data_IF_394344734060
#
_entry.id   IF_394344734060
#
_cell.length_a   1.000
_cell.length_b   1.000
_cell.length_c   1.000
_cell.angle_alpha   90.00
_cell.angle_beta   90.00
_cell.angle_gamma   90.00
#
_symmetry.space_group_name_H-M   'P 1'
#
loop_
_entity.id
_entity.type
_entity.pdbx_description
1 polymer ?
#
# COMPACT_ATOMS: atom_id res chain seq x y z
N UNK A 1 12.99 -20.99 5.81
CA UNK A 1 12.46 -20.01 4.74
C UNK A 1 13.20 -20.34 3.84
N UNK A 2 13.86 -21.12 3.39
CA UNK A 2 14.31 -21.80 2.22
C UNK A 2 13.24 -21.66 1.14
N UNK A 3 12.33 -22.54 1.49
CA UNK A 3 11.10 -23.10 0.82
C UNK A 3 10.78 -22.30 0.21
N UNK A 4 10.49 -21.15 0.61
CA UNK A 4 9.12 -20.07 0.07
C UNK A 4 10.60 -19.50 -0.94
N UNK A 5 11.59 -19.32 -0.66
CA UNK A 5 12.38 -18.61 -2.04
C UNK A 5 12.94 -19.17 -2.87
N UNK A 6 12.68 -20.82 -2.42
CA UNK A 6 12.77 -21.41 -3.91
C UNK A 6 11.50 -21.94 -4.52
N UNK A 7 10.16 -21.93 -3.96
CA UNK A 7 8.59 -21.68 -4.61
C UNK A 7 8.78 -20.36 -5.67
N UNK A 8 9.19 -18.98 -4.88
CA UNK A 8 9.33 -17.87 -5.51
C UNK A 8 10.65 -17.90 -6.81
N UNK A 9 11.29 -18.41 -6.45
CA UNK A 9 12.30 -18.48 -7.61
C UNK A 9 12.37 -19.66 -8.80
N UNK A 10 11.41 -20.39 -8.53
CA UNK A 10 11.05 -21.96 -9.78
C UNK A 10 9.83 -21.31 -10.46
N UNK A 11 8.92 -20.42 -9.62
CA UNK A 11 7.31 -20.14 -10.15
C UNK A 11 8.07 -18.85 -10.89
N UNK A 12 9.00 -17.92 -10.68
CA UNK A 12 9.58 -16.94 -11.40
C UNK A 12 10.49 -17.13 -12.95
N UNK A 13 11.51 -17.94 -12.31
CA UNK A 13 11.71 -18.85 -13.50
C UNK A 13 10.98 -19.74 -14.62
N UNK A 14 10.03 -20.30 -14.11
CA UNK A 14 9.01 -21.00 -15.02
C UNK A 14 8.08 -19.90 -15.67
N UNK A 15 7.63 -19.14 -15.29
CA UNK A 15 7.21 -17.88 -15.75
C UNK A 15 7.33 -17.03 -16.83
N UNK A 16 8.96 -17.01 -16.60
CA UNK A 16 9.78 -15.76 -17.50
C UNK A 16 10.24 -17.29 -18.76
N UNK A 17 10.03 -18.88 -18.42
CA UNK A 17 9.88 -19.22 -19.64
C UNK A 17 8.91 -19.65 -20.54
N UNK A 18 7.82 -19.67 -19.80
CA UNK A 18 6.69 -19.71 -19.99
C UNK A 18 6.17 -18.26 -20.86
N UNK A 19 6.49 -17.14 -20.49
CA UNK A 19 6.22 -15.91 -21.43
C UNK A 19 7.26 -16.20 -22.53
N UNK A 20 8.37 -16.63 -22.65
CA UNK A 20 9.52 -16.28 -23.85
C UNK A 20 8.87 -17.80 -24.99
N UNK A 21 7.82 -18.58 -25.00
CA UNK A 21 7.40 -19.35 -25.64
C UNK A 21 6.09 -19.41 -26.35
N UNK A 22 5.40 -18.61 -25.79
CA UNK A 22 4.26 -17.62 -26.53
C UNK A 22 4.36 -17.03 -27.81
N UNK A 23 3.96 -17.62 -28.89
CA UNK A 23 4.01 -16.94 -29.84
C UNK A 23 2.53 -16.52 -30.08
N UNK A 24 2.10 -15.44 -29.85
CA UNK A 24 0.23 -14.62 -29.88
C UNK A 24 0.70 -14.30 -31.55
N UNK A 25 -0.59 -15.01 -32.24
CA UNK A 25 -1.25 -14.78 -33.62
C UNK A 25 -2.08 -13.73 -33.54
N UNK A 26 -2.31 -12.63 -33.68
CA UNK A 26 -2.98 -11.53 -33.84
C UNK A 26 -4.16 -11.65 -35.24
N UNK A 27 -5.60 -12.43 -34.49
CA UNK A 27 -6.56 -11.68 -35.37
C UNK A 27 -7.71 -11.29 -34.90
N UNK A 28 -8.04 -9.90 -35.12
CA UNK A 28 -8.98 -8.76 -34.62
C UNK A 28 -10.98 -9.83 -34.73
N UNK A 29 -11.23 -9.42 -33.66
CA UNK A 29 -12.92 -8.93 -34.44
C UNK A 29 -13.50 -8.30 -33.10
N UNK A 30 -14.20 -7.16 -34.31
CA UNK A 30 -15.01 -5.92 -33.40
C UNK A 30 -15.94 -6.16 -32.91
N UNK A 31 -16.81 -5.37 -31.72
CA UNK A 31 -17.89 -5.70 -31.30
C UNK A 31 -18.40 -3.54 -30.87
N UNK A 32 -19.51 -3.40 -30.92
CA UNK A 32 -19.40 -1.37 -31.04
C UNK A 32 -19.99 -1.03 -29.24
N UNK A 33 -19.05 -0.76 -28.83
CA UNK A 33 -19.09 -0.11 -27.57
C UNK A 33 -17.78 1.34 -27.39
N UNK A 34 -18.79 2.68 -27.30
CA UNK A 34 -18.40 3.86 -27.05
C UNK A 34 -16.83 4.19 -26.72
N UNK A 35 -16.29 4.91 -27.11
CA UNK A 35 -15.08 5.34 -27.48
C UNK A 35 -14.21 6.12 -26.72
N UNK A 36 -13.86 5.93 -25.83
CA UNK A 36 -12.71 6.60 -25.08
C UNK A 36 -11.43 5.89 -25.40
N UNK A 37 -11.59 5.54 -26.41
CA UNK A 37 -10.24 4.55 -26.77
C UNK A 37 -9.18 5.64 -27.24
N UNK A 38 -8.07 5.09 -26.37
CA UNK A 38 -6.83 5.41 -26.95
C UNK A 38 -6.31 6.62 -27.74
N UNK A 39 -5.56 8.01 -26.82
CA UNK A 39 -4.70 8.57 -27.16
C UNK A 39 -3.53 7.67 -26.48
N UNK A 40 -3.27 7.08 -26.11
CA UNK A 40 -1.88 6.09 -25.90
C UNK A 40 -1.86 5.19 -26.92
N UNK A 41 -2.45 5.12 -27.86
CA UNK A 41 -2.36 3.67 -29.36
C UNK A 41 -0.95 3.80 -29.73
N UNK A 42 0.22 4.50 -29.43
CA UNK A 42 1.66 4.66 -29.36
C UNK A 42 2.97 4.56 -28.95
N UNK A 43 2.00 4.53 -27.73
CA UNK A 43 2.94 4.47 -26.02
C UNK A 43 2.73 4.04 -25.47
N UNK A 44 3.04 2.48 -25.20
CA UNK A 44 2.70 1.36 -24.74
C UNK A 44 3.95 1.42 -23.79
N UNK A 45 3.09 1.12 -22.29
CA UNK A 45 3.94 0.95 -21.07
C UNK A 45 3.70 -0.88 -20.61
N UNK A 46 4.60 -1.57 -20.00
CA UNK A 46 4.71 -2.93 -19.93
C UNK A 46 5.64 -2.92 -18.51
N UNK A 47 5.36 -2.86 -18.09
CA UNK A 47 3.67 -2.93 -17.45
C UNK A 47 2.82 -2.37 -17.58
N UNK A 48 1.37 -1.67 -17.68
CA UNK A 48 0.91 -0.52 -17.76
C UNK A 48 1.04 0.08 -16.59
N UNK A 49 1.05 1.60 -16.69
CA UNK A 49 1.85 2.79 -15.24
C UNK A 49 0.88 2.29 -14.54
N UNK A 50 -0.37 2.13 -14.29
CA UNK A 50 -1.29 2.55 -12.89
C UNK A 50 -0.67 0.93 -12.15
N UNK A 51 -0.49 0.01 -12.51
CA UNK A 51 0.30 -1.34 -12.05
C UNK A 51 1.61 -1.06 -11.32
N UNK A 52 2.26 -0.21 -12.47
CA UNK A 52 3.13 0.49 -11.86
C UNK A 52 3.50 0.91 -10.58
N UNK A 53 2.65 1.99 -10.83
CA UNK A 53 2.07 3.16 -9.75
C UNK A 53 2.00 2.22 -8.00
N UNK A 54 1.15 1.38 -8.63
CA UNK A 54 0.92 -0.05 -7.39
C UNK A 54 2.12 -0.48 -6.88
N UNK A 55 2.67 -1.20 -7.64
CA UNK A 55 4.00 -1.58 -7.06
C UNK A 55 5.16 -1.35 -6.60
N UNK A 56 5.12 0.57 -6.91
CA UNK A 56 6.11 1.17 -6.80
C UNK A 56 5.21 1.53 -5.19
N UNK A 57 4.57 2.11 -4.80
CA UNK A 57 3.41 1.53 -3.32
C UNK A 57 3.79 0.88 -2.62
N UNK A 58 3.48 -0.37 -3.12
CA UNK A 58 3.70 -1.78 -2.17
C UNK A 58 5.15 -1.77 -2.08
N UNK A 59 6.25 -1.59 -2.83
CA UNK A 59 7.68 -1.38 -2.34
C UNK A 59 8.35 -0.59 -1.67
N UNK A 60 7.15 0.81 -1.29
CA UNK A 60 7.38 2.01 -0.39
C UNK A 60 7.43 1.01 0.92
N UNK A 61 5.86 0.53 0.90
CA UNK A 61 5.45 0.23 2.15
C UNK A 61 6.27 -0.88 3.07
N UNK A 62 7.11 -1.71 1.96
CA UNK A 62 7.59 -2.96 2.16
C UNK A 62 9.41 -2.34 2.67
N UNK A 63 9.62 -0.74 2.79
CA UNK A 63 11.11 -0.41 3.01
C UNK A 63 11.29 -0.64 4.80
N UNK A 64 12.26 -1.51 4.67
CA UNK A 64 12.97 -1.72 6.29
C UNK A 64 13.06 -0.78 7.70
N UNK A 65 12.49 0.31 6.73
CA UNK A 65 12.91 1.58 7.99
C UNK A 65 11.70 1.92 8.49
N UNK A 66 10.56 1.19 7.98
CA UNK A 66 9.15 1.42 8.45
C UNK A 66 8.16 0.54 8.49
N UNK A 67 8.70 -0.65 7.84
CA UNK A 67 7.88 -1.98 7.75
C UNK A 67 7.51 -2.59 8.83
N UNK A 68 8.46 -2.42 10.22
CA UNK A 68 7.22 -2.98 11.63
C UNK A 68 5.96 -1.91 12.12
N UNK A 69 6.30 -0.35 11.57
CA UNK A 69 5.87 0.79 11.93
C UNK A 69 4.62 1.21 11.46
N UNK A 70 4.29 0.52 9.92
CA UNK A 70 3.15 0.75 9.45
C UNK A 70 1.84 -0.15 9.46
N UNK A 71 0.86 0.04 10.31
CA UNK A 71 0.17 -1.15 10.08
C UNK A 71 -1.34 -0.43 10.09
N UNK A 72 -1.89 0.74 10.06
CA UNK A 72 -3.05 1.40 9.44
C UNK A 72 -2.61 2.55 8.37
N UNK A 73 -3.94 1.91 7.55
CA UNK A 73 -2.91 2.51 5.95
C UNK A 73 -4.68 3.51 5.54
N UNK A 74 -4.21 4.85 5.10
CA UNK A 74 -5.69 5.16 4.03
C UNK A 74 -5.11 5.20 3.01
N UNK A 75 -6.26 5.14 2.13
CA UNK A 75 -6.13 5.04 0.57
C UNK A 75 -7.37 6.20 0.24
N UNK A 76 -6.81 7.26 -0.22
CA UNK A 76 -7.44 8.50 -0.57
C UNK A 76 -8.04 8.21 -2.05
N UNK A 77 -9.19 8.65 -2.96
CA UNK A 77 -9.97 8.29 -3.97
C UNK A 77 -9.27 7.08 -4.30
N UNK A 78 -9.59 5.72 -3.91
CA UNK A 78 -9.53 4.61 -4.11
C UNK A 78 -10.27 4.08 -5.01
N UNK A 79 -10.76 4.90 -5.53
CA UNK A 79 -12.02 4.55 -6.41
C UNK A 79 -12.47 2.90 -7.10
N UNK A 80 -12.13 2.37 -7.39
CA UNK A 80 -12.34 0.94 -7.78
C UNK A 80 -12.00 0.09 -7.30
N UNK A 81 -11.08 0.30 -5.76
CA UNK A 81 -10.29 -0.53 -4.58
C UNK A 81 -9.14 -1.39 -5.70
N UNK A 82 -8.66 -0.67 -6.60
CA UNK A 82 -7.50 -1.77 -7.24
C UNK A 82 -6.24 -2.04 -6.41
N UNK A 83 -5.80 -0.80 -5.75
CA UNK A 83 -4.87 -0.83 -5.07
C UNK A 83 -5.15 -1.72 -3.98
N UNK A 84 -6.07 -2.48 -3.04
CA UNK A 84 -6.33 -3.11 -2.50
C UNK A 84 -5.65 -4.45 -2.47
N UNK A 85 -5.89 -5.27 -3.24
CA UNK A 85 -5.07 -6.48 -4.03
C UNK A 85 -3.80 -6.38 -4.43
N UNK A 86 -3.14 -4.87 -4.07
CA UNK A 86 -1.23 -4.97 -4.23
C UNK A 86 -1.22 -4.75 -2.44
N UNK A 87 -1.98 -4.99 -1.60
CA UNK A 87 -1.77 -4.53 -0.21
C UNK A 87 -2.12 -5.10 0.41
N UNK A 88 -3.26 -5.19 0.76
CA UNK A 88 -4.12 -6.74 1.30
C UNK A 88 -3.16 -7.89 1.68
N UNK A 89 -2.01 -8.42 0.62
CA UNK A 89 -1.02 -9.55 1.57
C UNK A 89 0.33 -9.15 2.12
N UNK A 90 0.47 -7.49 2.55
CA UNK A 90 1.55 -7.13 3.34
C UNK A 90 0.54 -7.64 4.79
N UNK A 91 1.43 -8.32 5.78
CA UNK A 91 1.22 -9.10 7.14
C UNK A 91 1.04 -8.21 8.09
N UNK A 92 1.70 -6.94 7.82
CA UNK A 92 2.22 -6.62 8.94
C UNK A 92 0.71 -4.86 9.25
N UNK A 93 -0.33 -5.15 7.95
CA UNK A 93 -1.00 -4.24 7.87
C UNK A 93 -2.51 -4.99 8.83
N UNK A 94 -2.95 -4.39 9.52
CA UNK A 94 -3.77 -4.33 10.41
C UNK A 94 -5.59 -3.45 9.65
N UNK A 95 -5.07 -2.75 9.49
CA UNK A 95 -6.01 -1.89 8.90
C UNK A 95 -6.30 -1.23 8.12
N UNK A 96 -6.63 -1.09 6.18
CA UNK A 96 -6.58 -0.70 5.87
C UNK A 96 -8.23 0.34 5.93
N UNK A 97 -8.06 1.44 5.06
CA UNK A 97 -8.95 2.44 4.84
C UNK A 97 -9.27 3.04 3.71
N UNK A 98 -9.78 2.51 2.86
CA UNK A 98 -10.22 3.23 1.50
C UNK A 98 -11.69 4.22 1.15
N UNK A 99 -11.36 5.37 1.13
CA UNK A 99 -11.79 6.60 0.82
C UNK A 99 -12.14 7.05 -0.14
N UNK A 100 -13.26 7.35 -0.63
CA UNK A 100 -13.88 8.06 -2.24
C UNK A 100 -15.29 8.97 -1.70
N UNK A 101 -15.12 9.81 -2.83
CA UNK A 101 -16.62 10.40 -2.78
C UNK A 101 -17.81 9.85 -3.28
N UNK A 102 -17.66 8.84 -4.17
CA UNK A 102 -17.99 8.06 -5.23
C UNK A 102 -18.65 7.21 -4.44
N UNK A 103 -20.40 6.81 -4.10
CA UNK A 103 -20.85 6.08 -3.23
C UNK A 103 -20.77 4.75 -3.93
N UNK A 104 -21.76 5.33 -4.76
CA UNK A 104 -21.92 4.10 -5.96
C UNK A 104 -20.64 3.10 -6.32
N UNK A 105 -19.59 3.93 -7.25
CA UNK A 105 -18.46 3.19 -7.48
C UNK A 105 -18.32 2.33 -6.23
N UNK A 106 -17.89 2.74 -5.07
CA UNK A 106 -17.23 1.85 -3.95
C UNK A 106 -18.19 0.45 -3.92
N UNK A 107 -19.62 0.72 -4.02
CA UNK A 107 -20.51 -0.36 -3.62
C UNK A 107 -20.44 -1.28 -4.93
N UNK A 108 -19.94 -0.87 -6.11
CA UNK A 108 -20.23 -1.57 -7.35
C UNK A 108 -18.68 -2.24 -6.92
N UNK A 109 -17.69 -2.11 -6.77
CA UNK A 109 -16.05 -2.51 -6.49
C UNK A 109 -16.14 -3.27 -5.18
N UNK A 110 -17.10 -3.66 -4.15
CA UNK A 110 -16.73 -3.91 -3.30
C UNK A 110 -16.03 -5.29 -3.44
N UNK A 111 -16.84 -6.60 -4.15
CA UNK A 111 -16.28 -7.50 -4.86
C UNK A 111 -14.74 -8.19 -4.72
N UNK A 112 -14.31 -6.84 -4.86
CA UNK A 112 -12.81 -6.81 -4.91
C UNK A 112 -11.85 -6.87 -2.95
N UNK A 113 -12.32 -6.32 -2.24
CA UNK A 113 -12.15 -6.55 -1.38
C UNK A 113 -12.86 -7.08 -0.28
N UNK A 114 -13.19 -8.17 -0.51
CA UNK A 114 -13.96 -9.28 0.21
C UNK A 114 -13.06 -10.07 0.12
N UNK A 115 -13.09 -10.99 1.25
CA UNK A 115 -12.18 -12.69 1.03
C UNK A 115 -13.08 -13.81 0.37
N UNK A 116 -11.50 -14.17 -0.24
CA UNK A 116 -11.78 -15.21 -1.03
C UNK A 116 -11.89 -16.13 -0.94
N UNK A 117 -11.74 -17.82 -1.36
CA UNK A 117 -11.89 -18.49 -0.93
C UNK A 117 -10.73 -19.00 -0.61
N UNK A 118 -9.16 -18.59 -0.43
CA UNK A 118 -7.80 -18.67 -0.24
C UNK A 118 -7.68 -18.44 0.84
N UNK A 119 -8.26 -16.91 1.30
CA UNK A 119 -7.97 -16.02 2.48
C UNK A 119 -8.56 -16.74 3.97
N UNK A 120 -9.61 -17.75 3.49
CA UNK A 120 -10.29 -18.75 4.23
C UNK A 120 -9.40 -19.99 4.65
N UNK A 121 -8.81 -20.10 3.56
CA UNK A 121 -7.83 -21.82 3.54
C UNK A 121 -6.18 -21.23 4.18
N UNK A 122 -5.67 -20.22 3.51
CA UNK A 122 -4.65 -19.53 4.16
C UNK A 122 -4.83 -18.60 5.33
N UNK A 123 -5.22 -18.57 6.00
CA UNK A 123 -5.53 -17.36 7.15
C UNK A 123 -4.29 -16.50 7.24
N UNK A 124 -4.39 -15.31 7.69
CA UNK A 124 -3.39 -14.33 8.39
C UNK A 124 -2.51 -14.67 9.57
N UNK A 125 -1.83 -14.46 10.08
CA UNK A 125 -1.43 -14.59 11.66
C UNK A 125 -1.62 -13.32 12.39
N UNK A 126 -2.53 -12.34 11.54
CA UNK A 126 -2.59 -11.16 12.52
C UNK A 126 -4.13 -10.50 11.71
N UNK A 127 -4.72 -10.03 12.59
CA UNK A 127 -6.20 -9.27 11.95
C UNK A 127 -6.17 -8.44 10.73
N UNK A 128 -6.97 -8.06 9.89
CA UNK A 128 -7.04 -7.04 8.57
C UNK A 128 -8.44 -6.48 8.54
N UNK A 129 -8.83 -5.29 9.04
CA UNK A 129 -9.92 -4.95 9.11
C UNK A 129 -9.84 -4.23 7.71
N UNK A 130 -10.75 -3.84 6.94
CA UNK A 130 -10.95 -3.05 5.76
C UNK A 130 -12.29 -2.14 5.78
N UNK A 131 -11.77 -0.98 6.28
CA UNK A 131 -13.24 0.10 6.14
C UNK A 131 -13.38 0.77 4.67
N UNK A 132 -14.43 0.61 4.39
CA UNK A 132 -14.85 1.21 3.00
C UNK A 132 -15.73 2.52 3.57
N UNK A 133 -15.45 3.67 3.05
CA UNK A 133 -15.91 4.59 3.59
C UNK A 133 -16.10 6.05 2.48
N UNK A 134 -17.36 6.49 2.66
CA UNK A 134 -17.14 7.70 1.60
C UNK A 134 -17.25 8.38 2.44
N UNK A 135 -15.91 9.18 1.62
CA UNK A 135 -15.70 10.96 2.24
C UNK A 135 -15.06 11.43 1.08
N UNK A 136 -14.41 12.86 1.58
CA UNK A 136 -13.34 13.67 1.24
C UNK A 136 -12.01 14.10 1.69
N UNK A 137 -11.18 13.60 1.13
CA UNK A 137 -9.55 14.14 1.38
C UNK A 137 -9.11 15.50 2.47
N UNK A 138 -10.52 16.66 2.01
CA UNK A 138 -10.49 17.47 2.87
C UNK A 138 -11.05 17.57 3.96
N UNK A 139 -11.74 16.30 4.21
CA UNK A 139 -12.44 16.33 5.44
C UNK A 139 -11.88 15.54 6.62
N UNK A 140 -11.65 16.26 8.33
CA UNK A 140 -11.24 15.07 9.12
C UNK A 140 -12.10 14.50 9.94
N UNK A 141 -11.76 13.20 9.73
CA UNK A 141 -12.62 11.85 10.08
C UNK A 141 -11.89 11.61 11.07
N UNK A 142 -12.69 10.97 12.67
CA UNK A 142 -11.78 10.54 13.70
C UNK A 142 -10.89 9.13 13.76
N UNK A 143 -11.63 8.48 12.29
CA UNK A 143 -10.86 7.08 12.37
C UNK A 143 -9.48 7.24 12.05
N UNK A 144 -9.16 8.77 10.89
CA UNK A 144 -7.97 8.55 10.60
C UNK A 144 -7.13 9.11 11.33
N UNK A 145 -7.45 9.25 12.69
CA UNK A 145 -6.35 9.33 13.68
C UNK A 145 -5.74 8.25 14.11
N UNK A 146 -4.18 8.18 14.15
CA UNK A 146 -3.22 7.27 14.04
C UNK A 146 -2.78 6.49 12.83
N UNK A 147 -3.66 7.13 11.74
CA UNK A 147 -2.91 6.69 10.24
C UNK A 147 -1.30 6.48 10.39
N UNK A 148 -1.12 5.85 10.19
CA UNK A 148 0.10 5.36 9.85
C UNK A 148 1.01 6.05 8.38
N UNK A 149 0.13 5.36 7.52
CA UNK A 149 0.17 6.01 6.09
C UNK A 149 -0.80 6.47 5.11
N UNK A 150 -0.09 7.41 4.41
CA UNK A 150 -1.81 7.79 3.58
C UNK A 150 -1.01 8.13 2.32
N UNK A 151 -2.16 7.54 1.23
CA UNK A 151 -1.76 7.37 -0.05
C UNK A 151 -2.63 7.73 -0.59
N UNK A 152 -2.44 8.57 -2.00
CA UNK A 152 -3.81 9.13 -2.69
C UNK A 152 -2.84 8.72 -4.40
N UNK A 153 -3.40 8.25 -4.76
CA UNK A 153 -3.05 7.62 -5.90
C UNK A 153 -3.76 8.30 -7.56
N UNK A 154 -2.99 9.55 -8.43
CA UNK A 154 -4.01 9.98 -9.53
C UNK A 154 -4.98 10.78 -8.61
N UNK A 155 -4.80 11.43 -7.42
CA UNK A 155 -6.54 11.70 -7.00
C UNK A 155 -6.02 13.65 -7.01
N UNK A 156 -5.18 14.23 -7.29
CA UNK A 156 -4.78 15.52 -6.78
C UNK A 156 -5.33 16.42 -7.60
N UNK A 157 -4.88 15.70 -8.93
CA UNK A 157 -5.89 16.87 -10.40
C UNK A 157 -7.13 16.69 -10.46
N UNK A 158 -7.98 15.80 -9.63
CA UNK A 158 -9.71 15.86 -9.68
C UNK A 158 -9.82 16.72 -8.77
N UNK A 159 -9.25 17.12 -7.83
CA UNK A 159 -10.01 18.05 -6.55
C UNK A 159 -10.10 19.78 -7.10
N UNK A 160 -11.34 20.27 -6.69
CA UNK A 160 -11.48 21.66 -6.72
C UNK A 160 -10.05 22.41 -6.19
N UNK A 161 -10.18 23.43 -6.67
CA UNK A 161 -9.12 24.22 -5.90
C UNK A 161 -9.30 24.41 -4.19
N UNK A 162 -10.67 24.62 -3.49
CA UNK A 162 -10.88 24.98 -2.56
C UNK A 162 -10.66 23.28 -1.44
N UNK A 163 -10.82 22.26 -2.32
CA UNK A 163 -10.47 20.98 -1.62
C UNK A 163 -8.85 20.82 -1.55
N UNK A 164 -8.43 21.49 -2.76
CA UNK A 164 -6.68 21.15 -2.33
C UNK A 164 -6.03 21.86 -2.01
N UNK A 165 -6.36 22.97 -1.36
CA UNK A 165 -6.16 24.13 -0.38
C UNK A 165 -5.92 23.20 1.02
N UNK A 166 -7.39 22.66 1.43
CA UNK A 166 -7.40 21.90 2.43
C UNK A 166 -7.53 20.54 2.63
N UNK A 167 -6.70 19.98 1.89
CA UNK A 167 -6.53 19.11 1.87
C UNK A 167 -4.62 18.47 2.74
N UNK A 168 -3.54 19.44 2.70
CA UNK A 168 -2.39 19.20 3.39
C UNK A 168 -3.22 19.70 4.76
N UNK A 169 -4.07 20.67 5.29
CA UNK A 169 -4.05 20.54 6.40
C UNK A 169 -4.90 18.99 7.38
N UNK A 170 -5.52 18.50 6.64
CA UNK A 170 -6.37 17.58 6.86
C UNK A 170 -5.31 16.33 7.09
N UNK A 171 -4.43 16.07 5.99
CA UNK A 171 -3.26 15.35 5.84
C UNK A 171 -2.08 15.13 7.02
N UNK A 172 -1.45 16.95 6.80
CA UNK A 172 -0.23 16.71 7.53
C UNK A 172 -0.54 17.59 8.85
N UNK A 173 -1.89 17.94 8.88
CA UNK A 173 -2.26 18.70 10.77
C UNK A 173 -2.87 18.00 11.51
N UNK A 174 -3.78 17.42 10.81
CA UNK A 174 -4.93 16.79 11.70
C UNK A 174 -4.46 14.74 11.47
N UNK A 175 -4.51 14.07 10.18
CA UNK A 175 -4.06 12.87 10.68
C UNK A 175 -2.49 13.00 10.91
N UNK A 176 -1.53 13.87 10.52
CA UNK A 176 -0.19 13.61 10.83
C UNK A 176 0.61 11.88 11.03
N UNK A 177 0.34 11.27 9.57
CA UNK A 177 0.76 10.13 9.11
C UNK A 177 2.59 9.86 9.16
N UNK A 178 3.09 9.08 9.17
CA UNK A 178 4.90 8.50 9.27
C UNK A 178 5.08 8.80 7.77
N UNK A 179 3.74 8.43 7.59
CA UNK A 179 4.09 8.13 5.72
C UNK A 179 3.36 8.66 4.65
N UNK A 180 3.39 10.03 3.76
CA UNK A 180 2.22 10.26 2.87
C UNK A 180 2.65 10.03 1.27
N UNK A 181 2.14 9.32 0.63
CA UNK A 181 2.21 9.06 -0.69
C UNK A 181 1.22 9.66 -2.04
N UNK A 182 1.82 10.76 -2.38
CA UNK A 182 0.65 11.23 -3.60
C UNK A 182 1.48 11.53 -5.26
N UNK A 183 0.64 10.36 -6.41
CA UNK A 183 1.11 10.94 -7.59
C UNK A 183 0.09 11.59 -7.94
N UNK A 184 0.53 12.20 -9.04
CA UNK A 184 -0.37 12.82 -10.14
C UNK A 184 0.15 12.33 -11.71
N UNK A 185 -0.17 12.95 -13.07
CA UNK A 185 0.54 13.14 -14.11
C UNK A 185 0.73 13.72 -14.46
N UNK A 186 2.11 13.85 -14.82
CA UNK A 186 3.19 14.83 -15.51
C UNK A 186 3.05 15.22 -16.87
N UNK A 187 2.66 16.98 -16.54
CA UNK A 187 2.19 17.20 -17.93
C UNK A 187 3.41 17.74 -18.90
N UNK A 188 4.44 17.85 -18.80
CA UNK A 188 5.90 17.91 -19.73
C UNK A 188 6.02 16.71 -20.18
N UNK A 189 5.53 15.02 -19.66
CA UNK A 189 5.67 14.25 -20.29
C UNK A 189 4.60 14.17 -21.59
N UNK A 190 3.63 14.64 -21.50
CA UNK A 190 2.01 14.96 -22.63
C UNK A 190 2.38 14.80 -23.89
N UNK A 191 3.18 15.66 -24.57
CA UNK A 191 4.18 16.03 -25.59
C UNK A 191 4.56 14.69 -26.34
N UNK A 192 4.86 13.35 -25.98
CA UNK A 192 4.60 12.02 -26.02
C UNK A 192 3.77 11.71 -26.76
N UNK A 193 2.63 11.86 -26.26
CA UNK A 193 1.33 11.29 -26.99
C UNK A 193 1.10 12.21 -28.23
N UNK A 194 0.66 11.21 -29.45
CA UNK A 194 0.01 11.80 -30.53
C UNK A 194 -0.98 12.14 -29.97
N UNK A 195 -1.02 13.41 -30.97
CA UNK A 195 -2.03 14.47 -31.35
C UNK A 195 -2.92 15.14 -29.63
N UNK A 196 -2.02 15.13 -28.60
CA UNK A 196 -2.69 15.22 -27.65
C UNK A 196 -3.19 16.57 -27.86
N UNK A 197 -3.87 16.98 -27.52
CA UNK A 197 -4.17 18.78 -26.73
C UNK A 197 -5.16 18.83 -25.40
N UNK A 198 -4.57 19.56 -24.12
CA UNK A 198 -5.34 19.40 -22.73
C UNK A 198 -4.90 18.77 -22.15
N UNK A 199 -5.44 18.18 -21.29
CA UNK A 199 -5.40 16.98 -20.47
C UNK A 199 -5.58 15.43 -20.71
N UNK A 200 -4.98 14.57 -19.93
CA UNK A 200 -5.18 13.19 -20.59
C UNK A 200 -6.95 12.83 -20.31
N UNK A 201 -7.28 13.46 -19.19
CA UNK A 201 -8.66 12.66 -18.99
C UNK A 201 -9.37 14.27 -18.33
N UNK A 202 -10.89 14.19 -18.82
CA UNK A 202 -11.74 14.69 -19.04
C UNK A 202 -12.07 15.46 -17.93
N UNK A 203 -12.07 14.71 -16.66
CA UNK A 203 -12.57 15.03 -15.76
C UNK A 203 -11.57 15.19 -14.53
N UNK A 204 -10.03 15.83 -15.08
CA UNK A 204 -8.53 16.79 -14.94
C UNK A 204 -9.19 18.13 -14.45
N UNK A 205 -9.31 18.66 -13.05
CA UNK A 205 -9.05 20.51 -13.21
C UNK A 205 -7.66 20.78 -13.31
N UNK A 206 -7.00 20.51 -13.59
CA UNK A 206 -5.12 20.61 -13.59
C UNK A 206 -4.39 19.28 -14.08
N UNK A 207 -3.31 19.38 -14.86
CA UNK A 207 -2.25 18.86 -14.68
C UNK A 207 -0.83 19.86 -14.91
N UNK A 208 -0.32 19.00 -13.80
CA UNK A 208 1.16 19.87 -13.43
C UNK A 208 2.02 19.36 -13.85
N UNK A 209 3.14 20.71 -14.33
CA UNK A 209 4.89 20.43 -14.74
C UNK A 209 5.37 19.53 -14.04
N UNK A 210 6.28 19.49 -13.95
CA UNK A 210 7.59 18.55 -12.63
C UNK A 210 7.50 20.03 -11.74
N UNK A 211 8.12 21.21 -12.17
CA UNK A 211 8.28 22.13 -11.18
C UNK A 211 7.02 22.64 -10.60
N UNK A 212 6.01 22.42 -11.16
CA UNK A 212 4.71 22.70 -10.83
C UNK A 212 4.45 21.87 -9.07
N UNK A 213 4.42 20.29 -9.39
CA UNK A 213 4.42 19.63 -8.43
C UNK A 213 5.26 19.45 -7.20
N UNK A 214 6.63 19.63 -8.01
CA UNK A 214 7.66 19.94 -6.79
C UNK A 214 7.18 21.18 -6.14
N UNK A 215 7.46 22.59 -6.63
CA UNK A 215 6.63 23.81 -5.41
C UNK A 215 5.63 23.25 -5.01
N UNK A 216 4.44 22.24 -5.17
CA UNK A 216 3.64 22.23 -4.21
C UNK A 216 4.05 21.37 -3.49
N UNK A 217 4.48 20.17 -3.25
CA UNK A 217 5.35 19.13 -2.41
C UNK A 217 6.58 19.67 -1.58
N UNK A 218 7.43 21.11 -2.50
CA UNK A 218 7.85 21.81 -1.27
C UNK A 218 7.20 22.91 -0.35
N UNK A 219 5.99 23.58 -0.79
CA UNK A 219 5.50 24.54 -0.14
C UNK A 219 4.43 23.88 1.40
N UNK A 220 4.13 22.31 1.01
CA UNK A 220 3.97 21.91 2.31
C UNK A 220 4.78 21.35 3.32
N UNK A 221 5.94 20.61 2.82
CA UNK A 221 6.70 20.75 3.65
C UNK A 221 7.31 22.06 4.66
N UNK A 222 7.20 23.15 3.82
CA UNK A 222 7.10 24.77 4.35
C UNK A 222 6.17 25.05 5.29
N UNK A 223 5.11 24.65 5.34
CA UNK A 223 3.90 24.78 6.16
C UNK A 223 3.86 23.66 6.99
N UNK A 224 4.45 22.30 7.48
CA UNK A 224 4.61 21.14 7.94
C UNK A 224 5.87 20.80 8.33
N UNK A 225 6.78 21.67 8.95
CA UNK A 225 8.45 21.44 8.79
C UNK A 225 8.87 19.99 9.15
N UNK A 226 7.83 19.67 10.28
CA UNK A 226 8.25 18.03 10.71
C UNK A 226 7.95 17.09 9.64
N UNK A 227 8.10 17.41 8.67
CA UNK A 227 7.95 16.62 7.07
C UNK A 227 9.60 16.81 6.22
N UNK A 228 9.66 15.95 5.69
CA UNK A 228 10.23 15.86 4.56
C UNK A 228 9.94 15.06 3.35
N UNK A 229 10.00 15.82 1.85
CA UNK A 229 9.53 15.71 0.60
C UNK A 229 10.52 14.57 -0.04
N UNK A 230 10.29 14.21 -0.86
CA UNK A 230 10.89 13.46 -2.30
C UNK A 230 10.44 13.00 -3.45
N UNK A 231 10.81 13.21 -4.34
CA UNK A 231 9.99 13.03 -5.44
C UNK A 231 10.68 11.87 -6.20
N UNK A 232 9.97 11.03 -7.22
CA UNK A 232 10.23 10.23 -8.03
C UNK A 232 8.63 9.90 -8.88
N UNK A 233 9.89 9.62 -10.18
CA UNK A 233 8.87 9.27 -11.52
C UNK A 233 8.48 8.07 -11.64
N UNK A 234 7.59 7.42 -12.78
CA UNK A 234 6.90 6.20 -13.07
C UNK A 234 6.41 6.30 -14.01
N UNK A 235 6.51 5.19 -14.88
CA UNK A 235 6.11 5.10 -16.41
C UNK A 235 7.46 5.65 -16.91
N UNK A 236 8.52 5.32 -17.22
CA UNK A 236 10.14 5.82 -18.31
C UNK A 236 9.47 6.08 -19.74
N UNK A 237 9.81 7.25 -20.12
CA UNK A 237 9.78 7.42 -21.82
C UNK A 237 10.65 6.35 -22.41
N UNK A 238 10.33 6.71 -24.17
CA UNK A 238 11.53 6.18 -25.05
C UNK A 238 12.80 6.52 -24.41
N UNK A 239 13.79 5.83 -25.04
CA UNK A 239 15.08 5.84 -24.94
C UNK A 239 15.22 7.70 -25.18
N UNK A 240 15.87 8.60 -24.74
CA UNK A 240 15.97 9.85 -25.32
C UNK A 240 15.42 10.75 -24.66
N UNK A 241 14.08 10.71 -24.47
CA UNK A 241 13.21 11.17 -23.65
C UNK A 241 13.29 11.77 -22.25
N UNK A 242 14.83 11.37 -21.46
CA UNK A 242 14.94 11.27 -20.00
C UNK A 242 14.68 12.94 -19.34
N UNK A 243 14.59 13.74 -20.61
CA UNK A 243 14.49 15.33 -20.23
C UNK A 243 13.21 15.88 -19.34
N UNK A 244 12.05 14.98 -19.85
CA UNK A 244 10.53 15.04 -19.60
C UNK A 244 9.92 14.68 -18.08
N UNK A 245 11.10 13.69 -17.91
CA UNK A 245 10.78 12.91 -16.86
C UNK A 245 9.67 11.59 -17.21
N UNK A 246 9.07 11.10 -16.29
CA UNK A 246 8.03 9.76 -16.02
C UNK A 246 6.60 10.29 -16.89
N UNK A 247 5.76 9.70 -17.14
CA UNK A 247 4.70 9.83 -17.24
C UNK A 247 3.55 9.91 -16.01
N UNK A 248 3.72 9.50 -15.14
CA UNK A 248 3.34 10.27 -13.40
C UNK A 248 4.40 10.26 -12.74
N UNK A 249 4.18 11.01 -11.31
CA UNK A 249 5.39 11.71 -10.54
C UNK A 249 4.60 11.57 -9.60
N UNK A 250 5.72 11.43 -8.60
CA UNK A 250 4.88 10.96 -6.92
C UNK A 250 5.83 11.65 -6.10
N UNK A 251 5.38 11.77 -5.14
CA UNK A 251 5.55 12.30 -4.05
C UNK A 251 5.85 11.68 -2.92
N UNK A 252 6.67 11.82 -2.45
CA UNK A 252 6.88 10.93 -1.04
C UNK A 252 6.89 11.73 0.38
N UNK A 253 6.04 11.98 1.26
CA UNK A 253 6.50 12.77 2.11
C UNK A 253 6.71 11.62 3.62
N UNK A 254 7.90 12.43 4.44
CA UNK A 254 8.47 11.57 5.25
C UNK A 254 8.21 12.16 6.70
N UNK A 255 7.27 11.97 7.86
CA UNK A 255 7.36 12.70 8.66
C UNK A 255 9.11 12.40 10.03
N UNK A 256 9.57 13.70 10.10
CA UNK A 256 11.07 13.34 10.35
C UNK A 256 10.70 13.30 12.16
N UNK A 257 11.75 11.62 12.35
CA UNK A 257 11.69 11.20 13.90
C UNK A 257 11.95 12.60 14.85
N UNK A 258 13.12 13.50 14.52
CA UNK A 258 13.27 14.57 15.95
C UNK A 258 12.59 15.40 16.34
N UNK A 259 11.54 15.64 15.68
CA UNK A 259 10.27 17.33 16.38
C UNK A 259 10.15 16.50 17.42
N UNK A 260 9.87 16.50 18.52
CA UNK A 260 8.47 16.87 19.66
C UNK A 260 7.81 17.72 18.94
N UNK A 261 5.89 17.16 18.38
CA UNK A 261 5.03 18.01 18.04
C UNK A 261 5.13 19.43 19.02
N UNK A 262 5.56 20.66 17.99
CA UNK A 262 5.95 21.89 18.04
C UNK A 262 4.19 22.13 18.88
N UNK A 263 4.23 22.29 20.44
CA UNK A 263 2.85 22.71 20.61
C UNK A 263 2.79 23.94 19.84
N UNK A 264 1.78 23.99 19.18
CA UNK A 264 1.20 25.03 18.21
C UNK A 264 0.99 26.05 19.14
N UNK A 265 1.83 27.33 19.63
CA UNK A 265 1.75 28.21 20.19
C UNK A 265 0.86 29.11 19.23
N UNK A 266 -0.25 29.42 20.08
CA UNK A 266 -1.55 30.21 19.43
C UNK A 266 -0.83 32.00 19.03
N UNK A 267 0.29 31.90 18.49
CA UNK A 267 0.87 33.08 18.72
C UNK A 267 1.37 33.45 17.92
N UNK A 268 1.89 32.49 16.73
CA UNK A 268 1.92 32.58 15.26
C UNK A 268 1.15 32.85 14.08
N UNK A 269 0.92 34.35 13.88
CA UNK A 269 0.04 34.28 12.65
C UNK A 269 0.46 34.14 11.33
N UNK A 270 0.01 32.78 11.39
CA UNK A 270 0.05 31.86 10.13
C UNK A 270 -1.36 32.89 9.28
N UNK A 271 -1.15 33.65 8.12
CA UNK A 271 -2.02 33.85 7.36
C UNK A 271 -2.89 33.11 7.51
N UNK A 272 -4.64 34.02 7.92
CA UNK A 272 -5.77 33.28 8.49
C UNK A 272 -6.25 32.64 7.05
N UNK A 273 -5.78 31.27 6.80
CA UNK A 273 -6.38 30.24 6.18
C UNK A 273 -7.76 30.11 6.73
N UNK A 274 -8.63 30.06 6.49
CA UNK A 274 -10.02 29.95 6.79
C UNK A 274 -10.09 28.84 7.63
N UNK A 275 -9.74 27.41 6.71
CA UNK A 275 -9.55 26.21 7.28
C UNK A 275 -8.65 26.12 8.49
N UNK A 276 -7.54 26.46 8.54
CA UNK A 276 -7.00 26.51 10.19
C UNK A 276 -7.94 27.09 11.19
N UNK A 277 -8.65 27.93 11.15
CA UNK A 277 -9.56 28.85 11.72
C UNK A 277 -10.62 27.91 12.10
N UNK A 278 -10.92 27.82 10.94
CA UNK A 278 -12.19 26.11 11.09
C UNK A 278 -12.12 25.11 12.23
N UNK A 279 -10.45 24.53 11.60
CA UNK A 279 -10.01 23.21 12.67
C UNK A 279 -9.73 23.61 14.11
N UNK A 280 -9.41 24.75 14.22
CA UNK A 280 -9.05 25.02 15.77
C UNK A 280 -10.09 25.19 16.81
N UNK A 281 -11.25 26.00 15.63
CA UNK A 281 -12.21 26.04 16.44
C UNK A 281 -13.58 25.07 16.66
N UNK A 282 -13.09 23.80 15.82
CA UNK A 282 -13.81 22.50 16.29
C UNK A 282 -13.04 21.99 17.57
N UNK A 283 -14.05 22.90 18.69
CA UNK A 283 -13.92 21.87 19.82
C UNK A 283 -15.64 22.11 19.88
N UNK A 284 -16.30 22.11 18.83
CA UNK A 284 -17.57 22.38 18.93
C UNK A 284 -18.55 20.77 18.40
N UNK A 285 -19.46 20.66 19.12
CA UNK A 285 -20.17 18.90 18.92
C UNK A 285 -20.09 18.60 18.09
N UNK A 286 -19.64 17.78 17.53
CA UNK A 286 -19.78 16.55 16.84
C UNK A 286 -20.91 16.25 15.92
N UNK A 287 -21.25 16.61 15.14
CA UNK A 287 -23.26 15.67 14.57
C UNK A 287 -22.48 14.24 14.13
N UNK A 288 -23.57 13.52 14.19
CA UNK A 288 -22.88 11.89 13.13
C UNK A 288 -23.21 11.90 11.76
N UNK A 289 -23.58 13.39 11.36
CA UNK A 289 -23.84 13.51 9.96
C UNK A 289 -22.74 14.32 9.36
N UNK A 290 -21.46 14.54 9.92
CA UNK A 290 -19.90 15.23 9.91
C UNK A 290 -19.23 14.42 8.92
N UNK A 291 -18.91 13.37 10.07
CA UNK A 291 -18.39 12.58 9.51
C UNK A 291 -18.47 11.25 8.44
N UNK A 292 -17.13 10.34 8.04
CA UNK A 292 -17.40 9.78 6.48
C UNK A 292 -18.50 8.74 6.79
N UNK A 293 -19.21 8.14 5.65
CA UNK A 293 -20.13 7.55 6.00
C UNK A 293 -19.42 6.47 5.81
N UNK A 294 -19.60 5.17 6.92
CA UNK A 294 -19.49 3.95 6.47
C UNK A 294 -20.03 2.83 5.64
N UNK A 295 -19.74 2.62 4.50
CA UNK A 295 -20.46 1.72 3.65
C UNK A 295 -20.21 0.35 3.95
N UNK A 296 -19.05 -0.34 4.49
CA UNK A 296 -19.24 -1.79 4.74
C UNK A 296 -18.28 -1.61 5.85
N UNK A 297 -17.79 -2.60 6.68
CA UNK A 297 -16.45 -3.39 7.31
C UNK A 297 -16.50 -4.31 6.95
N UNK A 298 -15.23 -4.62 6.71
CA UNK A 298 -14.80 -6.53 6.12
C UNK A 298 -14.00 -6.89 6.93
N UNK A 299 -13.91 -7.40 7.86
CA UNK A 299 -12.89 -8.65 8.58
C UNK A 299 -12.17 -9.82 7.84
N UNK A 300 -11.11 -9.66 7.59
CA UNK A 300 -10.53 -10.89 7.24
C UNK A 300 -10.39 -12.10 8.22
N UNK A 301 -10.38 -13.56 7.84
CA UNK A 301 -9.99 -14.69 8.41
C UNK A 301 -8.76 -14.70 8.71
N UNK A 302 -8.13 -14.58 10.13
CA UNK A 302 -6.66 -15.27 10.70
C UNK A 302 -6.67 -16.01 11.82
N UNK A 303 -5.61 -16.86 11.72
CA UNK A 303 -5.26 -17.78 12.65
C UNK A 303 -5.14 -16.97 14.41
N UNK A 304 -6.04 -17.87 14.81
CA UNK A 304 -6.19 -17.91 16.48
C UNK A 304 -5.49 -18.60 17.26
N UNK A 305 -4.13 -18.78 17.72
CA UNK A 305 -3.68 -20.26 18.34
C UNK A 305 -4.22 -19.59 19.57
N UNK A 306 -4.98 -21.17 19.92
CA UNK A 306 -5.73 -21.37 21.21
C UNK A 306 -4.92 -22.17 22.34
N UNK A 307 -3.87 -22.46 21.44
CA UNK A 307 -3.22 -23.57 22.31
C UNK A 307 -2.42 -23.16 23.58
N UNK A 308 -2.05 -23.70 24.61
CA UNK A 308 -1.50 -23.05 25.81
C UNK A 308 -0.36 -23.06 25.63
N UNK A 309 0.88 -22.13 26.37
CA UNK A 309 2.49 -22.94 26.23
C UNK A 309 3.09 -23.43 26.35
N UNK A 310 2.34 -24.68 26.96
CA UNK A 310 2.91 -26.05 27.12
C UNK A 310 2.34 -27.25 26.27
N UNK A 311 1.33 -26.86 25.82
CA UNK A 311 0.55 -27.55 24.10
C UNK A 311 1.73 -26.95 22.64
N UNK A 312 1.84 -25.21 22.54
CA UNK A 312 2.87 -25.35 21.73
C UNK A 312 4.31 -26.18 21.96
N UNK A 313 4.58 -25.97 22.88
CA UNK A 313 6.00 -26.78 23.35
C UNK A 313 6.15 -28.24 23.16
N UNK A 314 5.23 -28.83 23.13
CA UNK A 314 5.01 -30.29 23.13
C UNK A 314 4.66 -30.06 21.64
N UNK A 315 3.95 -29.61 21.11
CA UNK A 315 3.59 -30.20 19.53
C UNK A 315 5.10 -29.69 18.82
N UNK A 316 5.90 -29.00 18.96
CA UNK A 316 7.23 -28.55 18.77
C UNK A 316 8.22 -29.37 18.80
N UNK A 317 7.84 -29.87 20.57
CA UNK A 317 9.07 -31.12 20.68
C UNK A 317 8.62 -32.36 19.79
N UNK A 318 7.36 -32.89 19.32
CA UNK A 318 6.86 -34.01 18.77
C UNK A 318 7.06 -33.60 17.06
N UNK A 319 6.86 -32.68 17.10
CA UNK A 319 7.57 -32.12 15.59
C UNK A 319 8.83 -32.61 14.87
N UNK A 320 10.11 -32.11 16.36
CA UNK A 320 11.38 -31.90 16.06
C UNK A 320 11.96 -33.59 16.06
N UNK A 321 11.09 -34.09 17.52
CA UNK A 321 11.28 -36.04 17.38
C UNK A 321 10.99 -36.48 15.81
N UNK A 322 9.31 -36.40 15.65
CA UNK A 322 9.22 -36.76 13.78
C UNK A 322 10.29 -36.49 13.05
N UNK A 323 10.35 -35.45 13.18
CA UNK A 323 11.82 -35.20 12.36
C UNK A 323 13.14 -35.80 12.41
N UNK A 324 13.32 -35.95 13.30
CA UNK A 324 14.48 -36.49 13.91
C UNK A 324 14.55 -38.11 13.80
N UNK A 325 13.61 -38.60 13.85
CA UNK A 325 13.12 -40.19 14.02
C UNK A 325 13.02 -40.86 12.81
N UNK A 326 13.56 -40.48 11.80
CA UNK A 326 13.40 -41.26 10.58
C UNK A 326 14.47 -42.67 10.50
N UNK A 327 13.76 -43.50 10.21
CA UNK A 327 14.25 -45.02 10.03
C UNK A 327 15.48 -45.02 9.28
N UNK A 328 16.62 -45.50 9.50
CA UNK A 328 17.98 -45.60 9.26
C UNK A 328 18.34 -43.44 9.37
N UNK A 329 17.87 -42.63 9.51
CA UNK A 329 18.52 -41.63 9.99
C UNK A 329 19.44 -41.57 11.11
N UNK A 330 20.16 -40.49 11.15
CA UNK A 330 21.40 -40.49 12.31
C UNK A 330 21.13 -40.55 13.30
N UNK A 331 19.68 -40.60 13.89
CA UNK A 331 19.87 -41.27 15.19
C UNK A 331 19.31 -42.63 15.74
N UNK A 332 19.23 -43.44 14.48
CA UNK A 332 18.70 -44.30 14.59
C UNK A 332 19.16 -45.55 14.82
N UNK A 333 19.27 -46.26 16.12
CA UNK A 333 20.46 -47.45 16.13
C UNK A 333 19.73 -48.72 16.27
N UNK A 334 20.79 -49.46 15.21
CA UNK A 334 20.21 -50.63 14.72
C UNK A 334 20.50 -51.39 15.45
N UNK A 335 21.33 -51.86 16.70
CA UNK A 335 21.56 -52.81 17.87
C UNK A 335 20.33 -52.92 18.72
N UNK A 336 19.77 -51.76 18.88
CA UNK A 336 18.35 -51.35 19.29
C UNK A 336 17.36 -51.09 18.71
N UNK A 337 17.64 -51.19 17.85
CA UNK A 337 16.23 -51.34 17.00
C UNK A 337 15.38 -49.97 17.12
N UNK A 338 15.48 -48.61 17.62
CA UNK A 338 14.79 -47.92 17.93
C UNK A 338 15.89 -46.40 17.77
N UNK A 339 15.46 -45.08 17.84
CA UNK A 339 15.62 -43.62 18.04
C UNK A 339 16.11 -43.40 19.13
N UNK A 340 17.51 -43.31 19.16
CA UNK A 340 17.93 -42.41 20.49
C UNK A 340 18.59 -41.05 20.12
N UNK A 341 17.59 -39.89 20.44
CA UNK A 341 17.52 -38.80 20.10
C UNK A 341 18.32 -38.28 21.18
N UNK A 342 18.94 -37.06 21.09
CA UNK A 342 20.05 -36.38 22.20
C UNK A 342 19.01 -35.36 22.21
N UNK A 343 18.60 -35.07 23.88
CA UNK A 343 17.75 -33.78 24.27
C UNK A 343 18.40 -32.39 23.59
N UNK A 344 19.62 -32.36 23.66
CA UNK A 344 20.22 -31.12 23.29
C UNK A 344 20.12 -30.71 21.76
N UNK A 345 19.81 -31.77 20.68
CA UNK A 345 19.31 -31.72 19.44
C UNK A 345 18.11 -30.91 19.38
N UNK A 346 17.21 -31.48 20.09
CA UNK A 346 15.56 -31.47 20.74
C UNK A 346 15.63 -29.55 20.86
N UNK A 347 16.23 -29.75 21.51
CA UNK A 347 16.09 -27.74 22.54
C UNK A 347 16.92 -27.03 21.32
N UNK A 348 18.35 -27.10 20.90
CA UNK A 348 19.23 -26.14 20.19
C UNK A 348 19.32 -26.56 18.82
N UNK A 349 18.56 -27.66 18.07
CA UNK A 349 18.55 -27.74 16.73
C UNK A 349 19.76 -27.42 16.03
N UNK A 350 21.08 -27.92 16.78
CA UNK A 350 22.18 -27.78 16.42
C UNK A 350 22.86 -28.29 14.57
N UNK A 351 22.10 -29.32 13.81
CA UNK A 351 22.57 -29.60 12.78
C UNK A 351 21.09 -29.59 11.51
N UNK A 352 19.80 -29.04 12.18
CA UNK A 352 19.36 -28.86 11.29
C UNK A 352 18.87 -27.61 10.48
N UNK A 353 19.21 -27.15 9.05
CA UNK A 353 19.24 -26.11 8.57
C UNK A 353 17.92 -25.15 7.92
N UNK A 354 17.11 -25.08 8.83
CA UNK A 354 15.45 -24.61 9.24
C UNK A 354 15.19 -23.85 9.96
N UNK A 355 15.03 -22.24 9.82
CA UNK A 355 14.84 -21.35 11.09
C UNK A 355 13.15 -21.06 11.18
N UNK A 356 12.80 -21.78 12.42
CA UNK A 356 11.57 -21.10 12.46
C UNK A 356 12.00 -21.05 14.22
N UNK A 357 13.24 -19.83 14.40
CA UNK A 357 12.71 -19.41 16.02
C UNK A 357 12.34 -18.36 15.86
N UNK A 358 11.53 -17.48 16.46
CA UNK A 358 11.48 -15.93 16.47
C UNK A 358 12.42 -15.64 17.11
N UNK A 359 12.78 -14.73 16.98
CA UNK A 359 14.24 -14.23 17.99
C UNK A 359 13.06 -13.13 18.85
N UNK A 360 13.10 -13.52 20.05
CA UNK A 360 12.67 -12.40 21.38
C UNK A 360 14.14 -12.25 21.36
N UNK A 361 14.24 -10.74 20.94
CA UNK A 361 15.15 -9.46 21.97
C UNK A 361 14.64 -8.25 21.32
#
# INVERSE_FOLDING_TARGET
MIIVFHYLYVFTRHYIKFLRKMPIDVSTTEGPGFETRDIEENLVFDPPVYKQRYGEIQLILLNNKWIEDIRKIVDFGCAELKLFQFINRLFRINDILAVDVDEYLLRDNLFRVRPVTTDYICKRTEPLNVHILQGSISDPDPRLTDVDAVIGIEIIEHLYPDTLEALPYNVFGFIKPKLAVFTTPNADFNVLFPNFKGMRHWDHKFEWTREQFEMWGNNIVTRFPNYSVSFKGIGEGPAGTDHLGCCSQMAIFIKNENEEDCVMNSTSSFGICTYHSYTSNISIEYDEDSYYRLIELIEYPFHIDERTAKEKISDELKYKIGLASRRGGRFYNEDHNRNEIPVVELIYNLYTHFTSIPEAW
#
